data_IF_289669549375
#
_entry.id   IF_289669549375
#
_cell.length_a   1.000
_cell.length_b   1.000
_cell.length_c   1.000
_cell.angle_alpha   90.00
_cell.angle_beta   90.00
_cell.angle_gamma   90.00
#
_symmetry.space_group_name_H-M   'P 1'
#
loop_
_entity.id
_entity.type
_entity.pdbx_description
1 polymer ?
#
# COMPACT_ATOMS: atom_id res chain seq x y z
N UNK A 1 14.81 12.52 -14.37
CA UNK A 1 14.72 11.19 -13.10
C UNK A 1 13.89 11.04 -11.96
N UNK A 2 13.06 10.01 -11.98
CA UNK A 2 12.32 10.10 -11.10
C UNK A 2 12.45 9.21 -9.64
N UNK A 3 13.77 8.55 -9.81
CA UNK A 3 14.00 7.45 -9.03
C UNK A 3 13.96 8.20 -7.29
N UNK A 4 13.56 7.33 -6.36
CA UNK A 4 13.49 7.98 -5.23
C UNK A 4 14.19 6.65 -4.41
N UNK A 5 14.63 7.50 -3.10
CA UNK A 5 15.27 6.16 -1.98
C UNK A 5 15.30 5.22 -1.53
N UNK A 6 13.82 5.44 -1.43
CA UNK A 6 13.05 4.95 -0.01
C UNK A 6 11.56 3.97 -0.18
N UNK A 7 10.55 3.49 0.15
CA UNK A 7 10.01 2.48 0.01
C UNK A 7 8.38 3.96 0.36
N UNK A 8 8.73 4.45 1.60
CA UNK A 8 8.09 5.78 2.17
C UNK A 8 7.64 6.74 0.80
N UNK A 9 9.56 7.54 0.34
CA UNK A 9 9.11 7.76 -0.74
C UNK A 9 8.51 7.98 -2.11
N UNK A 10 8.88 6.22 -2.26
CA UNK A 10 7.93 6.07 -3.44
C UNK A 10 6.36 6.21 -3.36
N UNK A 11 5.53 5.65 -2.06
CA UNK A 11 4.31 6.13 -1.39
C UNK A 11 4.14 7.16 -1.86
N UNK A 12 4.79 8.29 -1.10
CA UNK A 12 4.85 9.83 -1.07
C UNK A 12 4.51 10.36 -2.64
N UNK A 13 5.36 10.02 -3.74
CA UNK A 13 5.19 10.11 -4.60
C UNK A 13 4.36 9.60 -5.53
N UNK A 14 3.45 8.22 -5.31
CA UNK A 14 2.62 8.08 -6.19
C UNK A 14 1.52 8.61 -5.81
N UNK A 15 1.18 8.90 -4.18
CA UNK A 15 0.07 9.58 -3.79
C UNK A 15 -0.11 11.13 -4.06
N UNK A 16 1.28 11.59 -4.18
CA UNK A 16 1.24 12.76 -4.55
C UNK A 16 0.46 13.92 -3.33
N UNK A 17 1.15 13.32 -1.78
CA UNK A 17 0.30 14.22 -0.90
C UNK A 17 1.55 13.54 0.30
N UNK A 18 1.80 13.68 1.38
CA UNK A 18 1.63 13.29 2.30
C UNK A 18 0.90 11.82 2.63
N UNK A 19 1.26 11.06 3.22
CA UNK A 19 0.56 9.45 3.63
C UNK A 19 -0.62 9.88 4.20
N UNK A 20 -1.37 9.19 4.73
CA UNK A 20 -2.10 8.83 6.47
C UNK A 20 -2.26 7.60 6.38
N UNK A 21 -2.41 7.14 8.11
CA UNK A 21 -2.79 5.95 8.27
C UNK A 21 -3.86 5.13 7.65
N UNK A 22 -3.48 4.10 6.90
CA UNK A 22 -4.58 2.86 6.25
C UNK A 22 -4.38 3.55 4.40
N UNK A 23 -3.35 4.63 3.85
CA UNK A 23 -3.30 4.68 2.56
C UNK A 23 -2.61 3.43 2.12
N UNK A 24 -3.57 2.74 1.07
CA UNK A 24 -2.67 1.86 0.28
C UNK A 24 -2.56 2.05 -1.24
N UNK A 25 -0.96 1.62 -1.25
CA UNK A 25 -0.91 1.42 -2.77
C UNK A 25 -0.92 0.47 -3.41
N UNK A 26 -0.97 0.19 -4.88
CA UNK A 26 -0.54 -1.15 -5.24
C UNK A 26 0.25 -1.05 -6.39
N UNK A 27 1.58 -1.92 -6.29
CA UNK A 27 2.97 -1.80 -7.02
C UNK A 27 3.03 -2.54 -8.39
N UNK A 28 2.93 -2.48 -9.36
CA UNK A 28 2.99 -3.77 -10.38
C UNK A 28 2.19 -4.42 -10.50
N UNK A 29 2.27 -5.46 -11.45
CA UNK A 29 1.62 -6.50 -11.45
C UNK A 29 2.56 -7.93 -12.21
N UNK A 30 2.19 -8.94 -10.95
CA UNK A 30 3.07 -9.99 -11.54
C UNK A 30 2.24 -11.11 -12.70
N UNK A 31 3.23 -12.10 -13.04
CA UNK A 31 2.65 -13.13 -14.05
C UNK A 31 1.75 -13.43 -13.51
N UNK A 32 0.75 -13.72 -12.56
CA UNK A 32 0.07 -14.55 -11.87
C UNK A 32 -1.49 -13.69 -11.04
N UNK A 33 -1.25 -12.30 -11.88
CA UNK A 33 -2.05 -11.36 -11.33
C UNK A 33 -1.58 -10.42 -10.07
N UNK A 34 -1.09 -10.92 -9.56
CA UNK A 34 -0.97 -10.42 -7.66
C UNK A 34 -0.13 -9.51 -8.09
N UNK A 35 -0.49 -7.89 -6.97
CA UNK A 35 0.50 -7.01 -7.09
C UNK A 35 0.90 -6.76 -5.62
N UNK A 36 2.23 -6.08 -5.21
CA UNK A 36 2.30 -5.90 -4.33
C UNK A 36 1.64 -4.68 -3.51
N UNK A 37 1.07 -4.83 -2.28
CA UNK A 37 0.37 -3.78 -1.47
C UNK A 37 0.91 -2.94 -0.84
N UNK A 38 0.84 -1.97 -0.52
CA UNK A 38 1.80 -1.11 0.73
C UNK A 38 1.13 -0.74 1.15
N UNK A 39 0.92 -0.86 2.57
CA UNK A 39 -0.54 0.00 3.60
C UNK A 39 0.27 0.66 4.84
N UNK A 40 0.13 2.36 4.79
CA UNK A 40 0.37 2.74 5.77
C UNK A 40 -0.33 2.60 6.86
N UNK A 41 0.95 2.13 7.77
CA UNK A 41 0.31 1.68 9.18
C UNK A 41 0.20 2.81 10.33
N UNK A 42 1.50 3.49 9.78
CA UNK A 42 1.72 4.62 11.14
C UNK A 42 2.45 6.20 9.85
N UNK A 43 2.14 7.09 10.63
CA UNK A 43 2.57 8.40 10.57
C UNK A 43 3.20 9.23 11.52
N UNK A 44 4.07 9.27 11.57
CA UNK A 44 4.36 10.44 12.86
C UNK A 44 4.97 12.26 12.31
N UNK A 45 3.78 12.64 12.35
CA UNK A 45 4.62 14.14 11.78
C UNK A 45 4.62 14.05 10.18
N UNK A 46 5.12 14.33 9.53
CA UNK A 46 5.64 13.84 7.83
C UNK A 46 6.23 12.82 7.48
N UNK A 47 6.76 12.25 8.70
CA UNK A 47 7.34 10.70 8.37
C UNK A 47 6.46 9.25 8.23
N UNK A 48 6.54 8.64 7.82
CA UNK A 48 5.68 7.17 7.43
C UNK A 48 6.73 6.39 8.41
N UNK A 49 6.47 6.13 9.47
CA UNK A 49 7.15 5.64 10.69
C UNK A 49 7.07 3.80 10.34
N UNK A 50 6.00 3.13 9.79
CA UNK A 50 5.60 2.29 9.86
C UNK A 50 4.71 1.66 8.02
N UNK A 51 4.98 1.03 7.60
CA UNK A 51 4.82 0.07 6.37
C UNK A 51 4.06 -1.17 6.67
N UNK A 52 3.28 -1.64 6.07
CA UNK A 52 3.10 -3.21 5.89
C UNK A 52 3.20 -3.27 4.45
N UNK A 53 4.13 -4.52 4.10
CA UNK A 53 3.62 -5.16 2.78
C UNK A 53 3.91 -6.17 2.38
N UNK A 54 2.61 -6.24 1.91
CA UNK A 54 1.89 -7.59 1.05
C UNK A 54 1.71 -7.65 -0.04
N UNK A 55 1.19 -9.36 -0.34
CA UNK A 55 1.22 -9.31 -1.64
C UNK A 55 -0.56 -9.73 -2.19
N UNK A 56 -1.09 -9.03 -2.51
CA UNK A 56 -2.72 -9.03 -3.28
C UNK A 56 -2.81 -10.00 -4.11
N UNK A 57 -3.20 -10.96 -3.71
CA UNK A 57 -3.70 -11.92 -4.82
C UNK A 57 -4.86 -12.18 -5.23
N UNK A 58 -5.27 -12.24 -6.97
CA UNK A 58 -6.68 -12.30 -7.02
C UNK A 58 -7.49 -13.45 -6.52
N UNK A 59 -8.60 -12.92 -5.71
CA UNK A 59 -9.52 -14.20 -4.75
C UNK A 59 -9.34 -13.36 -3.32
N UNK A 60 -8.75 -12.78 -2.32
CA UNK A 60 -8.11 -12.56 -1.43
C UNK A 60 -9.41 -11.37 -0.85
N UNK A 61 -9.73 -10.80 -1.70
CA UNK A 61 -10.58 -9.60 -1.66
C UNK A 61 -11.85 -10.08 -1.81
N UNK A 62 -12.35 -11.23 -1.69
CA UNK A 62 -13.72 -12.49 -1.93
C UNK A 62 -13.55 -12.13 0.10
N UNK A 63 -12.66 -12.79 0.64
CA UNK A 63 -12.70 -13.07 2.49
C UNK A 63 -13.04 -11.83 3.04
N UNK A 64 -12.56 -10.12 2.75
CA UNK A 64 -12.73 -9.17 3.40
C UNK A 64 -14.01 -8.74 3.38
N UNK A 65 -15.10 -8.61 2.00
CA UNK A 65 -16.08 -8.20 2.60
C UNK A 65 -17.22 -9.16 2.98
N UNK A 66 -17.00 -10.31 2.77
CA UNK A 66 -17.83 -11.49 3.37
C UNK A 66 -17.81 -11.34 4.77
N UNK A 67 -17.05 -10.62 5.49
CA UNK A 67 -17.23 -10.51 7.00
C UNK A 67 -18.72 -9.10 7.46
N UNK A 68 -18.87 -8.24 6.88
CA UNK A 68 -19.39 -6.82 7.06
C UNK A 68 -20.94 -6.88 7.37
N UNK A 69 -21.49 -8.21 7.25
CA UNK A 69 -22.48 -8.13 7.68
C UNK A 69 -23.37 -8.78 8.92
N UNK A 70 -23.20 -7.85 9.83
CA UNK A 70 -24.23 -8.41 10.94
C UNK A 70 -25.54 -7.39 10.81
#
# INVERSE_FOLDING_TARGET
>A
DTRVSTVAGLVMTLLGRIPKSGDKVYIGRRSDDSRVCVEVESVKGNIVDRLIVSIDTPGNVASFEAGGAS
#
